data_IF_479562701762
#
_entry.id   IF_479562701762
#
_cell.length_a   1.000
_cell.length_b   1.000
_cell.length_c   1.000
_cell.angle_alpha   90.00
_cell.angle_beta   90.00
_cell.angle_gamma   90.00
#
_symmetry.space_group_name_H-M   'P 1'
#
loop_
_entity.id
_entity.type
_entity.pdbx_description
1 polymer ?
#
# COMPACT_ATOMS: atom_id res chain seq x y z
N UNK A 1 15.75 17.70 -3.60
CA UNK A 1 16.75 16.70 -4.20
C UNK A 1 16.04 15.54 -2.15
N UNK A 2 14.81 15.09 -2.47
CA UNK A 2 14.68 14.18 -1.50
C UNK A 2 14.20 12.99 -1.81
N UNK A 3 15.33 11.99 -1.29
CA UNK A 3 15.70 10.91 -1.83
C UNK A 3 15.91 10.01 0.26
N UNK A 4 14.99 10.52 0.67
CA UNK A 4 14.51 9.06 1.54
C UNK A 4 13.55 8.70 1.36
N UNK A 5 13.48 7.16 1.72
CA UNK A 5 12.31 6.07 1.80
C UNK A 5 12.07 6.79 2.99
N UNK A 6 11.17 7.89 3.30
CA UNK A 6 10.96 8.61 4.58
C UNK A 6 10.29 7.66 5.47
N UNK A 7 10.86 7.13 6.28
CA UNK A 7 9.99 5.95 7.51
C UNK A 7 8.83 7.55 7.79
N UNK A 8 7.22 7.05 6.85
CA UNK A 8 6.07 7.42 6.71
C UNK A 8 6.01 7.76 8.27
N UNK A 9 6.23 8.71 9.12
CA UNK A 9 6.00 9.61 10.13
C UNK A 9 4.31 9.46 10.43
N UNK A 10 3.96 8.54 10.46
CA UNK A 10 2.75 8.60 10.51
C UNK A 10 2.59 7.29 12.38
N UNK A 11 1.36 7.50 12.99
CA UNK A 11 1.20 6.28 13.64
C UNK A 11 0.95 4.92 13.20
N UNK A 12 1.68 4.92 12.18
CA UNK A 12 1.89 2.71 11.65
C UNK A 12 1.73 1.95 12.78
N UNK A 13 2.75 3.06 14.11
CA UNK A 13 3.19 1.42 15.12
C UNK A 13 1.43 1.07 15.89
N UNK A 14 0.49 1.78 15.38
CA UNK A 14 -0.73 2.09 16.15
C UNK A 14 -1.39 1.07 15.04
N UNK A 15 -1.12 0.15 14.07
CA UNK A 15 -2.13 -0.71 13.51
C UNK A 15 -2.45 -1.90 14.29
N UNK A 16 -3.67 -2.04 15.06
CA UNK A 16 -3.83 -2.93 15.75
C UNK A 16 -3.72 -4.24 15.28
N UNK A 17 -3.44 -5.45 15.93
CA UNK A 17 -3.00 -6.61 14.89
C UNK A 17 -4.78 -7.15 14.31
N UNK A 18 -4.44 -7.36 13.22
CA UNK A 18 -5.26 -7.73 12.05
C UNK A 18 -5.62 -6.44 11.13
N UNK A 19 -5.23 -5.46 11.19
CA UNK A 19 -5.20 -4.72 10.07
C UNK A 19 -4.56 -3.99 9.05
N UNK A 20 -4.54 -3.57 8.14
CA UNK A 20 -3.43 -3.36 6.44
C UNK A 20 -3.43 -1.49 6.71
N UNK A 21 -2.76 -0.84 6.09
CA UNK A 21 -2.81 0.47 6.29
C UNK A 21 -2.55 0.76 4.75
N UNK A 22 -3.28 1.41 4.28
CA UNK A 22 -3.52 2.12 2.76
C UNK A 22 -2.77 3.43 3.04
N UNK A 23 -1.99 4.39 2.36
CA UNK A 23 -1.76 5.52 2.71
C UNK A 23 -1.47 5.85 0.85
N UNK A 24 -1.88 7.26 0.82
CA UNK A 24 -1.30 7.72 -0.48
C UNK A 24 -1.43 9.52 -0.08
N UNK A 25 -0.47 9.96 -0.81
CA UNK A 25 0.11 11.32 -0.58
C UNK A 25 -0.01 12.32 -1.82
N UNK A 26 -0.91 13.23 -1.75
CA UNK A 26 -0.48 14.25 -3.22
C UNK A 26 -1.00 15.80 -2.09
N UNK A 27 0.09 16.31 -2.65
CA UNK A 27 0.17 18.12 -2.32
C UNK A 27 -0.01 17.93 -0.95
N UNK A 28 0.92 17.61 -0.22
CA UNK A 28 1.16 17.29 1.27
C UNK A 28 -0.36 16.74 2.06
N UNK A 29 -1.74 16.68 1.09
CA UNK A 29 -2.30 15.65 2.05
C UNK A 29 -2.46 14.11 2.08
N UNK A 30 -2.71 13.40 3.02
CA UNK A 30 -2.58 12.26 3.54
C UNK A 30 -3.99 11.26 3.37
N UNK A 31 -4.08 10.52 2.48
CA UNK A 31 -5.39 9.82 3.01
C UNK A 31 -4.75 8.38 3.04
N UNK A 32 -5.73 7.92 4.23
CA UNK A 32 -5.52 6.83 4.71
C UNK A 32 -6.28 6.20 4.93
N UNK A 33 -6.32 4.70 4.78
CA UNK A 33 -7.35 3.82 4.98
C UNK A 33 -6.89 2.24 5.62
N UNK A 34 -7.54 2.06 6.59
CA UNK A 34 -7.45 1.02 7.54
C UNK A 34 -8.14 -0.05 6.72
N UNK A 35 -7.85 -1.42 6.94
CA UNK A 35 -8.37 -2.44 6.33
C UNK A 35 -8.64 -3.42 7.40
N UNK A 36 -9.29 -4.24 8.35
CA UNK A 36 -9.20 -5.50 9.00
C UNK A 36 -8.92 -6.30 8.04
N UNK A 37 -8.13 -7.61 8.17
CA UNK A 37 -7.36 -8.45 8.11
C UNK A 37 -8.53 -9.72 6.91
N UNK A 38 -9.73 -9.38 7.87
CA UNK A 38 -10.98 -10.60 7.54
C UNK A 38 -11.54 -9.91 6.43
N UNK A 39 -11.56 -8.30 5.87
CA UNK A 39 -12.13 -7.73 4.50
C UNK A 39 -11.42 -8.57 3.50
N UNK A 40 -12.79 -8.52 2.70
CA UNK A 40 -13.03 -9.66 1.28
C UNK A 40 -12.27 -8.79 0.19
N UNK A 41 -11.38 -9.73 -0.65
CA UNK A 41 -10.10 -9.02 -1.71
C UNK A 41 -10.93 -7.98 -2.14
N UNK A 42 -12.76 -7.72 -2.84
CA UNK A 42 -13.01 -7.16 -3.45
C UNK A 42 -13.11 -5.64 -2.32
N UNK A 43 -13.48 -5.87 -1.28
CA UNK A 43 -12.91 -4.33 -0.48
C UNK A 43 -11.54 -4.09 -0.28
N UNK A 44 -10.35 -5.16 -0.40
CA UNK A 44 -8.80 -4.69 -0.82
C UNK A 44 -8.76 -3.88 -2.05
N UNK A 45 -9.56 -4.31 -3.01
CA UNK A 45 -9.34 -3.79 -4.16
C UNK A 45 -9.78 -2.47 -4.54
N UNK A 46 -11.12 -2.14 -3.78
CA UNK A 46 -11.67 -1.28 -3.83
C UNK A 46 -11.00 0.10 -3.33
N UNK A 47 -10.12 -0.42 -2.38
CA UNK A 47 -9.48 0.81 -1.29
C UNK A 47 -7.95 1.59 -2.29
N UNK A 48 -7.59 0.02 -2.91
CA UNK A 48 -6.43 0.24 -3.58
C UNK A 48 -6.54 0.88 -4.54
N UNK A 49 -7.71 1.03 -5.13
CA UNK A 49 -8.48 1.92 -6.68
C UNK A 49 -8.62 3.30 -6.01
N UNK A 50 -9.12 3.41 -5.29
CA UNK A 50 -9.56 4.73 -4.90
C UNK A 50 -8.10 5.67 -4.06
N UNK A 51 -7.38 4.36 -3.80
CA UNK A 51 -5.73 5.25 -3.30
C UNK A 51 -4.96 5.74 -4.40
N UNK A 52 -4.73 4.86 -5.32
CA UNK A 52 -4.20 5.32 -6.89
C UNK A 52 -5.09 6.27 -7.78
N UNK A 53 -5.64 6.36 -7.33
CA UNK A 53 -7.34 7.53 -8.11
C UNK A 53 -6.62 9.05 -7.06
N UNK A 54 -6.10 8.51 -6.08
CA UNK A 54 -5.94 10.10 -5.45
C UNK A 54 -4.06 10.04 -5.44
N UNK A 55 -3.42 9.32 -5.73
CA UNK A 55 -1.84 9.87 -5.85
C UNK A 55 -1.26 8.56 -6.90
N UNK A 56 -0.33 9.09 -7.38
CA UNK A 56 0.17 7.73 -8.26
C UNK A 56 1.37 6.71 -7.61
N UNK A 57 1.40 7.27 -6.10
CA UNK A 57 1.95 5.64 -5.32
C UNK A 57 1.09 6.13 -4.27
N UNK A 58 0.86 4.93 -3.69
CA UNK A 58 0.33 4.09 -2.16
C UNK A 58 1.12 3.15 -1.82
N UNK A 59 1.10 3.27 -0.47
CA UNK A 59 1.90 2.81 0.47
C UNK A 59 0.74 1.62 1.39
N UNK A 60 1.16 -0.01 1.59
CA UNK A 60 0.36 -0.81 1.42
C UNK A 60 1.18 -1.03 3.27
N UNK A 61 0.69 -1.44 4.02
CA UNK A 61 1.42 -1.64 5.37
C UNK A 61 0.35 -2.53 5.76
N UNK A 62 1.15 -3.82 5.59
CA UNK A 62 0.21 -4.88 6.45
C UNK A 62 0.69 -4.78 8.17
N UNK A 63 -0.36 -5.53 9.46
CA UNK A 63 0.25 -5.60 10.15
C UNK A 63 1.08 -7.00 10.30
N UNK A 64 1.43 -8.02 9.73
CA UNK A 64 2.04 -9.12 9.04
C UNK A 64 2.39 -9.52 8.43
N UNK A 65 2.72 -10.34 7.87
CA UNK A 65 3.75 -11.71 7.38
C UNK A 65 2.51 -11.98 6.41
N UNK A 66 1.67 -12.58 7.17
CA UNK A 66 -0.03 -13.35 6.73
C UNK A 66 -0.48 -12.03 5.68
N UNK A 67 -1.15 -10.98 6.35
CA UNK A 67 -1.82 -9.88 5.66
C UNK A 67 -0.33 -9.65 4.66
N UNK A 68 0.37 -9.04 4.55
CA UNK A 68 1.33 -9.00 3.48
C UNK A 68 0.97 -10.09 2.11
N UNK A 69 1.39 -11.07 2.86
CA UNK A 69 0.83 -12.31 1.26
C UNK A 69 -0.40 -12.33 0.58
N UNK A 70 -1.37 -12.00 1.48
CA UNK A 70 -2.78 -11.41 1.00
C UNK A 70 -2.99 -10.48 0.37
N UNK A 71 -2.35 -9.26 0.66
CA UNK A 71 -2.13 -8.63 -0.11
C UNK A 71 -1.74 -8.13 -1.68
N UNK A 72 -0.61 -8.66 -1.51
CA UNK A 72 0.27 -8.86 -2.95
C UNK A 72 -0.62 -9.17 -4.14
N UNK A 73 -1.60 -10.40 -4.28
CA UNK A 73 -2.09 -10.67 -5.29
C UNK A 73 -3.41 -9.93 -5.52
N UNK A 74 -3.83 -8.84 -4.63
CA UNK A 74 -4.59 -8.27 -4.75
C UNK A 74 -4.30 -7.03 -5.75
N UNK A 75 -3.05 -6.64 -4.81
CA UNK A 75 -2.51 -5.38 -5.52
C UNK A 75 -2.22 -5.53 -6.84
N UNK A 76 -1.24 -7.01 -7.54
CA UNK A 76 -1.18 -7.07 -8.33
C UNK A 76 -2.00 -7.50 -9.53
N UNK A 77 -3.66 -7.84 -8.84
CA UNK A 77 -5.03 -7.91 -10.05
C UNK A 77 -5.09 -6.42 -10.24
N UNK A 78 -4.90 -5.94 -9.14
CA UNK A 78 -5.86 -4.38 -9.51
C UNK A 78 -4.74 -3.52 -10.11
N UNK A 79 -3.76 -3.60 -10.74
CA UNK A 79 -2.55 -2.93 -10.96
C UNK A 79 -2.10 -3.17 -12.55
N UNK A 80 -2.77 -4.92 -12.86
CA UNK A 80 -2.55 -5.19 -14.13
C UNK A 80 -3.99 -4.73 -14.83
N UNK A 81 -5.03 -4.53 -14.05
CA UNK A 81 -6.40 -3.95 -14.57
C UNK A 81 -6.25 -2.38 -14.90
N UNK A 82 -5.70 -1.90 -14.40
CA UNK A 82 -4.84 -0.51 -14.24
C UNK A 82 -4.10 0.19 -15.30
N UNK A 83 -3.19 -1.10 -15.97
CA UNK A 83 -2.64 -0.81 -16.89
C UNK A 83 -3.15 -0.92 -18.01
N UNK A 84 -4.31 -1.64 -18.32
CA UNK A 84 -5.24 -1.39 -19.23
C UNK A 84 -6.55 0.01 -19.35
N UNK A 85 -6.82 0.06 -18.18
CA UNK A 85 -7.52 1.05 -18.24
C UNK A 85 -6.75 2.69 -17.84
N UNK A 86 -5.52 2.99 -17.58
CA UNK A 86 -4.64 3.87 -17.05
C UNK A 86 -3.34 3.34 -18.01
N UNK A 87 -2.84 3.64 -19.68
CA UNK A 87 -1.67 2.85 -19.37
C UNK A 87 -0.92 4.40 -19.47
N UNK A 88 -1.43 5.47 -19.59
CA UNK A 88 -0.43 6.52 -19.55
C UNK A 88 0.12 6.90 -18.06
N UNK A 89 -0.65 6.06 -17.32
CA UNK A 89 -0.35 6.57 -15.85
C UNK A 89 0.91 5.21 -15.05
N UNK A 90 1.92 6.06 -14.88
CA UNK A 90 2.85 5.66 -13.67
C UNK A 90 2.54 5.12 -12.75
N UNK A 91 1.79 4.25 -12.19
CA UNK A 91 1.04 3.77 -10.63
C UNK A 91 2.01 3.09 -9.97
N UNK A 92 1.88 3.31 -8.95
CA UNK A 92 2.65 2.27 -7.96
C UNK A 92 2.03 1.70 -6.78
N UNK A 93 1.96 0.56 -6.20
CA UNK A 93 2.02 0.09 -4.82
C UNK A 93 3.14 -0.51 -4.34
N UNK A 94 3.41 0.02 -3.21
CA UNK A 94 4.75 -0.22 -2.64
C UNK A 94 4.18 -1.09 -1.12
N UNK A 95 4.38 -2.69 -0.79
CA UNK A 95 3.45 -3.29 0.03
C UNK A 95 4.95 -3.54 0.85
N UNK A 96 4.68 -3.47 2.07
CA UNK A 96 5.32 -3.95 3.64
C UNK A 96 5.05 -4.25 5.05
N UNK A 97 5.02 -5.00 5.47
CA UNK A 97 4.70 -5.29 7.00
C UNK A 97 5.45 -4.54 8.28
N UNK A 98 4.53 -4.52 9.20
CA UNK A 98 4.82 -3.64 10.35
C UNK A 98 5.85 -4.67 11.27
N UNK A 99 5.82 -6.09 10.63
CA UNK A 99 6.95 -6.92 11.15
C UNK A 99 8.75 -6.17 10.42
N UNK A 100 8.43 -6.14 9.51
CA UNK A 100 9.66 -5.93 8.53
C UNK A 100 9.91 -4.21 9.12
N UNK A 101 9.05 -3.49 9.45
CA UNK A 101 9.44 -2.21 10.04
C UNK A 101 10.21 -2.08 11.37
N UNK A 102 9.64 -4.03 12.26
CA UNK A 102 10.32 -3.51 13.62
C UNK A 102 11.63 -4.17 13.25
N UNK A 103 12.11 -5.32 12.35
CA UNK A 103 13.11 -5.99 11.83
C UNK A 103 14.44 -4.98 11.45
N UNK A 104 13.94 -4.11 10.11
CA UNK A 104 14.21 -3.74 9.23
C UNK A 104 14.31 -2.07 8.82
N UNK A 105 13.67 -1.76 9.32
CA UNK A 105 13.20 0.12 8.96
C UNK A 105 12.90 0.03 8.07
N UNK A 106 11.55 -0.78 7.36
CA UNK A 106 11.44 -1.01 5.30
C UNK A 106 12.56 -1.07 4.80
N UNK A 107 13.92 -1.43 5.05
CA UNK A 107 14.84 -1.37 4.02
C UNK A 107 14.21 -2.17 2.13
N UNK A 108 13.40 -2.59 2.54
CA UNK A 108 12.84 -3.43 1.24
C UNK A 108 11.14 -3.32 1.08
N UNK A 109 10.41 -2.71 0.23
CA UNK A 109 9.48 -2.72 -0.34
C UNK A 109 9.11 -3.63 -1.63
N UNK A 110 8.48 -4.27 -1.12
CA UNK A 110 7.56 -5.00 -2.53
C UNK A 110 6.96 -3.82 -3.44
N UNK A 111 7.43 -3.63 -4.72
CA UNK A 111 6.82 -2.96 -5.36
C UNK A 111 6.29 -3.67 -6.43
N UNK A 112 4.82 -3.05 -6.86
CA UNK A 112 3.92 -3.60 -7.94
C UNK A 112 3.28 -2.38 -9.14
N UNK A 113 3.93 -2.73 -10.30
CA UNK A 113 3.68 -1.32 -11.27
C UNK A 113 2.50 -1.71 -12.30
N UNK A 114 1.63 -0.64 -12.53
CA UNK A 114 0.96 -0.95 -13.74
C UNK A 114 1.66 -1.03 -15.31
N UNK A 115 3.07 -1.40 -15.31
CA UNK A 115 3.41 -1.22 -16.43
C UNK A 115 4.01 -2.99 -16.50
#
# INVERSE_FOLDING_TARGET
MVSKEDEVETDLTKSHRGYTDLIAEKGGKVLRIEIEHRSTKEQIEKNIRKNVEYSDVVYEIASDETAKKKAIPVALKVMFRLRKEKPDKDLRVKIASIDELKQSGFKEWFEVRNR
#
